data_IF_480828078101
#
_entry.id   IF_480828078101
#
_cell.length_a   1.000
_cell.length_b   1.000
_cell.length_c   1.000
_cell.angle_alpha   90.00
_cell.angle_beta   90.00
_cell.angle_gamma   90.00
#
_symmetry.space_group_name_H-M   'P 1'
#
loop_
_entity.id
_entity.type
_entity.pdbx_description
1 polymer ?
#
# COMPACT_ATOMS: atom_id res chain seq x y z
N UNK A 1 -8.72 6.20 11.21
CA UNK A 1 -7.39 6.43 11.52
C UNK A 1 -7.44 6.34 10.31
N UNK A 2 -5.46 6.67 9.97
CA UNK A 2 -4.80 6.75 8.97
C UNK A 2 -3.48 5.99 8.78
N UNK A 3 -2.74 5.31 7.92
CA UNK A 3 -1.86 5.02 7.53
C UNK A 3 -0.68 5.76 6.34
N UNK A 4 0.42 6.83 7.19
CA UNK A 4 0.50 8.01 5.62
C UNK A 4 -0.56 8.47 4.73
N UNK A 5 -1.63 9.24 5.58
CA UNK A 5 -2.66 9.49 4.70
C UNK A 5 -3.90 9.41 3.75
N UNK A 6 -3.69 7.56 4.05
CA UNK A 6 -4.72 6.82 3.21
C UNK A 6 -5.60 6.60 4.61
N UNK A 7 -7.10 7.31 4.47
CA UNK A 7 -8.01 7.01 5.57
C UNK A 7 -8.96 6.20 5.48
N UNK A 8 -9.17 5.64 6.80
CA UNK A 8 -10.33 4.42 7.04
C UNK A 8 -11.31 4.73 7.99
N UNK A 9 -12.47 4.34 7.51
CA UNK A 9 -13.72 3.94 9.01
C UNK A 9 -12.87 2.76 9.72
N UNK A 10 -12.91 2.79 10.90
CA UNK A 10 -12.21 1.34 11.28
C UNK A 10 -13.30 0.98 12.53
N UNK A 11 -14.03 0.08 12.45
CA UNK A 11 -14.89 -0.80 12.86
C UNK A 11 -14.68 -2.15 13.92
N UNK A 12 -14.55 -1.96 15.09
CA UNK A 12 -14.32 -2.73 16.07
C UNK A 12 -15.63 -4.05 16.61
N UNK A 13 -15.32 -5.11 15.27
CA UNK A 13 -16.05 -5.96 15.07
C UNK A 13 -16.07 -7.16 16.44
N UNK A 14 -14.90 -7.07 17.54
CA UNK A 14 -14.98 -7.53 19.01
C UNK A 14 -16.40 -7.02 19.92
N UNK A 15 -16.55 -5.86 19.56
CA UNK A 15 -17.14 -4.90 20.58
C UNK A 15 -18.87 -4.68 20.03
N UNK A 16 -18.46 -4.98 18.83
CA UNK A 16 -19.62 -4.02 17.67
C UNK A 16 -20.57 -5.62 17.10
N UNK A 17 -21.62 -5.60 16.87
CA UNK A 17 -22.46 -6.43 16.34
C UNK A 17 -23.05 -6.16 14.85
N UNK A 18 -22.50 -6.39 13.92
CA UNK A 18 -23.00 -5.73 12.37
C UNK A 18 -23.69 -6.68 11.58
N UNK A 19 -24.17 -8.13 12.78
CA UNK A 19 -24.87 -9.04 11.64
C UNK A 19 -26.62 -8.30 11.59
N UNK A 20 -26.65 -7.34 11.87
CA UNK A 20 -27.85 -6.41 11.34
C UNK A 20 -27.84 -5.56 9.93
N UNK A 21 -26.81 -5.72 9.87
CA UNK A 21 -25.98 -4.24 8.82
C UNK A 21 -25.98 -4.87 7.66
N UNK A 22 -26.41 -4.12 6.79
CA UNK A 22 -26.10 -3.93 5.10
C UNK A 22 -24.37 -3.40 5.14
N UNK A 23 -23.24 -3.98 5.27
CA UNK A 23 -21.93 -3.98 5.30
C UNK A 23 -21.41 -2.34 3.85
N UNK A 24 -22.28 -3.59 2.48
CA UNK A 24 -22.19 -2.54 1.59
C UNK A 24 -22.54 -0.98 1.43
N UNK A 25 -23.18 -0.64 1.98
CA UNK A 25 -24.27 0.36 2.20
C UNK A 25 -23.80 1.15 3.57
N UNK A 26 -23.86 0.36 4.31
CA UNK A 26 -22.68 0.97 5.59
C UNK A 26 -21.14 1.54 5.17
N UNK A 27 -20.50 0.80 4.29
CA UNK A 27 -19.37 1.68 3.68
C UNK A 27 -19.78 2.25 2.88
N UNK A 28 -20.94 2.59 1.81
CA UNK A 28 -20.66 3.54 1.23
C UNK A 28 -21.38 4.95 1.94
N UNK A 29 -22.36 4.88 3.45
CA UNK A 29 -22.96 5.91 3.86
C UNK A 29 -21.70 6.30 4.46
N UNK A 30 -20.73 5.66 5.19
CA UNK A 30 -20.02 6.66 6.24
C UNK A 30 -18.88 6.87 5.51
N UNK A 31 -18.34 6.24 4.65
CA UNK A 31 -17.64 6.82 3.78
C UNK A 31 -17.35 8.28 2.91
N UNK A 32 -19.03 8.35 2.98
CA UNK A 32 -18.96 9.80 1.99
C UNK A 32 -18.53 10.85 2.78
N UNK A 33 -17.80 11.87 2.17
CA UNK A 33 -16.79 12.88 3.00
C UNK A 33 -17.63 14.07 2.95
N UNK A 34 -19.07 13.96 2.49
CA UNK A 34 -20.02 15.03 2.73
C UNK A 34 -20.93 15.24 3.85
N UNK A 35 -21.70 13.67 3.66
CA UNK A 35 -22.64 13.06 4.33
C UNK A 35 -22.78 12.17 5.89
N UNK A 36 -20.93 11.36 5.35
CA UNK A 36 -20.54 10.21 6.62
C UNK A 36 -19.52 10.79 7.32
N UNK A 37 -18.56 10.52 7.77
CA UNK A 37 -17.53 10.24 8.38
C UNK A 37 -16.72 10.64 7.46
N UNK A 38 -16.65 10.42 6.54
CA UNK A 38 -15.45 10.65 5.25
C UNK A 38 -14.38 9.99 5.14
N UNK A 39 -13.84 8.74 4.45
CA UNK A 39 -12.64 8.29 4.09
C UNK A 39 -12.66 7.53 3.32
N UNK A 40 -11.64 6.77 2.66
CA UNK A 40 -11.06 5.94 1.62
C UNK A 40 -12.06 4.91 1.48
N UNK A 41 -12.42 4.22 2.50
CA UNK A 41 -13.57 3.35 2.93
C UNK A 41 -13.42 2.68 4.41
N UNK A 42 -14.48 1.48 4.66
CA UNK A 42 -14.74 0.84 5.91
C UNK A 42 -13.79 0.16 5.89
N UNK A 43 -13.09 -0.46 7.26
CA UNK A 43 -12.09 -1.59 7.65
C UNK A 43 -13.49 -2.15 9.15
N UNK A 44 -13.34 -3.54 8.78
CA UNK A 44 -14.56 -4.11 10.23
C UNK A 44 -12.57 -4.77 10.56
N UNK A 45 -12.58 -4.69 12.03
CA UNK A 45 -11.77 -5.74 12.91
C UNK A 45 -12.45 -6.33 13.61
N UNK A 46 -11.88 -7.78 12.49
CA UNK A 46 -12.84 -9.18 13.15
C UNK A 46 -12.21 -10.10 13.95
N UNK A 47 -13.07 -10.97 14.85
CA UNK A 47 -12.17 -11.97 15.28
C UNK A 47 -11.97 -12.70 14.18
N UNK A 48 -11.01 -13.89 14.01
CA UNK A 48 -9.97 -14.86 13.32
C UNK A 48 -9.82 -16.20 13.65
N UNK A 49 -10.37 -17.50 13.19
CA UNK A 49 -9.99 -18.86 13.76
C UNK A 49 -8.56 -18.91 13.61
N UNK A 50 -7.67 -18.06 12.87
CA UNK A 50 -6.42 -18.36 11.96
C UNK A 50 -5.35 -17.76 12.33
N UNK A 51 -5.58 -16.22 12.90
CA UNK A 51 -4.76 -15.36 13.16
C UNK A 51 -4.96 -14.64 14.39
N UNK A 52 -4.47 -13.88 14.99
CA UNK A 52 -4.99 -12.58 15.89
C UNK A 52 -6.25 -11.81 15.98
N UNK A 53 -6.67 -11.21 14.65
CA UNK A 53 -7.78 -10.45 14.17
C UNK A 53 -7.90 -10.60 12.42
N UNK A 54 -8.96 -10.54 12.03
CA UNK A 54 -9.10 -10.20 10.96
C UNK A 54 -9.45 -8.71 10.11
N UNK A 55 -8.70 -8.32 8.90
CA UNK A 55 -9.18 -7.58 8.36
C UNK A 55 -10.10 -7.36 7.26
N UNK A 56 -11.25 -6.67 7.18
CA UNK A 56 -12.20 -7.51 5.91
C UNK A 56 -12.33 -5.25 5.46
N UNK A 57 -12.01 -5.05 4.51
CA UNK A 57 -11.82 -3.94 4.12
C UNK A 57 -12.48 -3.29 2.49
N UNK A 58 -13.70 -2.57 2.87
CA UNK A 58 -14.17 -2.19 1.76
C UNK A 58 -14.42 -1.06 1.05
N UNK A 59 -14.03 -0.66 0.01
CA UNK A 59 -14.17 0.75 -0.89
C UNK A 59 -14.73 1.93 -0.25
N UNK A 60 -15.11 3.04 -0.31
CA UNK A 60 -15.54 3.79 -0.60
C UNK A 60 -17.29 3.44 -1.20
N UNK A 61 -17.05 2.94 -2.32
CA UNK A 61 -18.11 2.42 -3.63
C UNK A 61 -18.86 0.80 -3.24
N UNK A 62 -18.22 0.78 -1.92
CA UNK A 62 -18.60 -0.89 -0.84
C UNK A 62 -18.34 -1.76 -1.63
N UNK A 63 -17.15 -1.80 -2.51
CA UNK A 63 -16.71 -3.14 -2.99
C UNK A 63 -15.63 -3.74 -2.13
N UNK A 64 -15.64 -5.15 -2.10
CA UNK A 64 -14.72 -5.54 -1.12
C UNK A 64 -13.26 -5.14 -2.07
N UNK A 65 -12.11 -4.87 -1.19
CA UNK A 65 -10.69 -5.37 -1.58
C UNK A 65 -10.10 -6.14 -0.66
N UNK A 66 -8.97 -6.88 -1.38
CA UNK A 66 -8.15 -8.35 -0.55
C UNK A 66 -7.37 -7.47 0.33
N UNK A 67 -6.46 -6.44 -0.20
CA UNK A 67 -5.54 -5.97 0.44
C UNK A 67 -5.18 -4.92 0.37
N UNK A 68 -5.18 -4.07 2.15
CA UNK A 68 -4.38 -2.57 1.81
C UNK A 68 -3.07 -2.15 3.17
N UNK A 69 -1.92 -2.31 2.32
CA UNK A 69 -0.67 -2.25 3.48
C UNK A 69 -0.63 -1.41 4.27
N UNK A 70 -1.23 0.17 3.59
CA UNK A 70 -2.15 1.11 5.25
C UNK A 70 -2.50 1.09 5.77
N UNK A 71 -4.03 -0.28 5.35
CA UNK A 71 -5.40 0.31 6.04
C UNK A 71 -4.63 -1.55 7.46
N UNK A 72 -4.04 -2.44 6.88
CA UNK A 72 -3.53 -3.17 8.05
C UNK A 72 -2.08 -3.17 8.93
N UNK A 73 -2.20 -1.80 8.84
CA UNK A 73 -0.69 -1.32 10.19
C UNK A 73 -1.77 -0.76 11.25
N UNK A 74 -2.70 0.08 10.48
CA UNK A 74 -4.10 0.67 11.58
C UNK A 74 -4.80 -0.16 12.63
N UNK A 75 -5.10 -1.58 11.24
CA UNK A 75 -5.30 -2.92 12.27
C UNK A 75 -4.54 -3.27 13.43
N UNK A 76 -3.40 -3.41 13.43
CA UNK A 76 -2.42 -3.84 13.90
C UNK A 76 -2.41 -3.46 15.17
N UNK A 77 -2.25 -1.59 14.88
CA UNK A 77 -2.10 -0.37 16.55
C UNK A 77 -3.42 -0.59 16.81
N UNK A 78 -4.68 -0.86 16.52
CA UNK A 78 -5.62 -1.20 17.05
C UNK A 78 -5.74 -2.17 18.37
N UNK A 79 -5.30 -3.20 17.08
CA UNK A 79 -5.44 -4.71 18.20
C UNK A 79 -4.60 -4.64 19.20
N UNK A 80 -3.32 -4.02 19.01
CA UNK A 80 -2.63 -3.65 20.11
C UNK A 80 -3.08 -2.72 21.55
N UNK A 81 -3.23 -1.64 20.85
CA UNK A 81 -3.54 -0.32 21.51
C UNK A 81 -4.77 -0.18 22.26
N UNK A 82 -5.92 -1.40 21.71
CA UNK A 82 -7.03 -1.65 22.62
C UNK A 82 -6.69 -3.07 23.63
N UNK A 83 -6.09 -3.25 23.65
CA UNK A 83 -5.48 -4.69 24.28
C UNK A 83 -6.74 -6.24 23.68
N UNK A 84 -7.09 -5.95 22.70
CA UNK A 84 -7.46 -6.93 21.48
C UNK A 84 -6.27 -8.04 21.87
N UNK A 85 -5.43 -8.62 21.60
CA UNK A 85 -3.87 -8.93 21.30
C UNK A 85 -2.53 -8.24 21.56
N UNK A 86 -2.11 -8.38 22.93
CA UNK A 86 -0.66 -7.51 23.35
C UNK A 86 0.33 -8.10 23.47
N UNK A 87 0.37 -8.13 22.25
CA UNK A 87 1.90 -8.86 21.75
C UNK A 87 2.57 -8.43 20.55
N UNK A 88 4.38 -8.26 20.51
CA UNK A 88 4.43 -7.68 19.52
C UNK A 88 4.68 -8.06 18.52
N UNK A 89 4.77 -9.56 17.65
CA UNK A 89 4.64 -10.25 16.74
C UNK A 89 2.43 -10.63 16.35
N UNK A 90 2.50 -9.93 15.66
CA UNK A 90 1.00 -10.55 15.49
C UNK A 90 0.55 -10.65 14.31
N UNK A 91 -0.25 -11.58 13.69
CA UNK A 91 -0.95 -12.44 12.80
C UNK A 91 -2.42 -11.55 12.63
N UNK A 92 -2.28 -11.02 11.34
CA UNK A 92 -4.02 -10.23 10.78
C UNK A 92 -4.09 -11.53 9.32
N UNK A 93 -5.31 -11.87 9.47
CA UNK A 93 -5.99 -11.92 8.09
C UNK A 93 -6.72 -11.18 7.18
N UNK A 94 -6.15 -11.43 6.25
CA UNK A 94 -6.56 -10.61 5.08
C UNK A 94 -6.49 -11.12 3.60
N UNK A 95 -7.41 -10.69 3.42
CA UNK A 95 -7.74 -11.33 1.38
C UNK A 95 -7.44 -12.78 1.23
N UNK A 96 -7.75 -13.84 2.28
CA UNK A 96 -7.52 -14.85 2.05
C UNK A 96 -5.84 -15.10 2.92
N UNK A 97 -5.57 -14.15 2.89
CA UNK A 97 -3.87 -14.74 3.65
C UNK A 97 -3.64 -14.56 5.46
N UNK A 98 -2.59 -14.97 5.65
CA UNK A 98 -2.31 -14.19 7.03
C UNK A 98 -1.15 -13.60 6.96
N UNK A 99 -0.61 -12.77 7.25
CA UNK A 99 0.26 -11.76 7.55
C UNK A 99 1.12 -11.42 8.44
N UNK A 100 2.35 -11.61 8.63
CA UNK A 100 2.80 -11.48 9.93
C UNK A 100 3.50 -9.72 9.85
N UNK A 101 3.02 -9.23 11.22
CA UNK A 101 3.27 -8.28 11.56
C UNK A 101 4.51 -8.12 12.56
N UNK A 102 5.37 -6.88 12.80
CA UNK A 102 5.96 -6.61 13.95
C UNK A 102 5.73 -5.01 14.54
N UNK A 103 5.77 -4.96 15.57
CA UNK A 103 5.33 -4.33 16.19
C UNK A 103 6.55 -3.36 16.96
N UNK A 104 6.08 -1.98 16.72
CA UNK A 104 7.73 -1.44 17.77
C UNK A 104 6.79 -0.71 18.45
N UNK A 105 6.92 -0.49 19.85
CA UNK A 105 6.16 0.20 21.11
C UNK A 105 6.93 1.23 21.15
N UNK A 106 6.45 2.32 21.59
CA UNK A 106 6.99 4.11 22.16
C UNK A 106 7.16 3.89 23.61
N UNK A 107 7.44 5.14 23.97
CA UNK A 107 7.49 4.99 25.43
C UNK A 107 6.19 5.20 26.25
N UNK A 108 5.36 5.49 25.55
CA UNK A 108 4.04 5.61 25.85
C UNK A 108 2.94 4.21 25.88
N UNK A 109 3.49 3.29 25.35
CA UNK A 109 3.15 2.05 26.13
C UNK A 109 1.88 1.68 24.32
N UNK A 110 2.54 2.69 23.82
CA UNK A 110 1.27 2.34 22.26
C UNK A 110 2.41 2.07 21.15
N UNK A 111 1.45 1.45 19.97
CA UNK A 111 2.67 1.02 18.66
C UNK A 111 2.30 2.61 17.80
N UNK A 112 4.03 2.89 17.67
CA UNK A 112 4.45 3.60 17.04
C UNK A 112 4.95 3.31 15.77
N UNK A 113 5.37 2.12 14.97
CA UNK A 113 5.60 1.66 13.82
C UNK A 113 4.94 0.22 13.47
N UNK A 114 4.68 -0.52 12.66
CA UNK A 114 4.32 -1.35 12.08
C UNK A 114 5.19 -1.77 10.76
N UNK A 115 5.71 -3.03 11.30
CA UNK A 115 6.38 -3.54 10.18
C UNK A 115 5.71 -4.83 9.06
N UNK A 116 5.18 -4.63 8.05
CA UNK A 116 4.80 -5.53 7.40
C UNK A 116 5.50 -6.54 6.42
N UNK A 117 5.22 -7.99 6.31
CA UNK A 117 6.16 -8.34 5.27
C UNK A 117 5.20 -8.47 4.66
N UNK A 118 5.43 -7.95 3.32
CA UNK A 118 5.56 -7.85 2.04
C UNK A 118 5.56 -8.99 1.13
N UNK A 119 6.18 -9.95 1.50
CA UNK A 119 6.16 -11.18 0.45
C UNK A 119 7.47 -10.71 -0.10
N UNK A 120 7.87 -11.84 -1.59
CA UNK A 120 8.69 -11.52 -2.45
C UNK A 120 8.20 -11.48 -3.57
N UNK A 121 8.98 -10.30 -4.27
CA UNK A 121 8.43 -9.36 -5.17
C UNK A 121 8.59 -10.29 -6.40
N UNK A 122 7.32 -10.20 -7.42
CA UNK A 122 7.36 -11.05 -9.00
C UNK A 122 8.36 -10.03 -9.65
N UNK A 123 9.11 -10.77 -10.63
CA UNK A 123 9.91 -9.59 -11.48
C UNK A 123 9.57 -10.39 -12.89
N UNK A 124 9.25 -11.83 -13.04
CA UNK A 124 9.27 -12.09 -14.44
C UNK A 124 8.33 -11.23 -15.29
N UNK A 125 8.45 -10.93 -16.82
CA UNK A 125 7.56 -9.74 -16.90
C UNK A 125 6.32 -10.71 -17.46
N UNK A 126 5.55 -11.41 -17.81
CA UNK A 126 4.28 -12.39 -18.29
C UNK A 126 3.77 -12.23 -17.12
N UNK A 127 4.35 -12.67 -15.87
CA UNK A 127 4.26 -12.68 -14.49
C UNK A 127 3.50 -11.23 -13.45
N UNK A 128 4.38 -10.33 -14.38
CA UNK A 128 3.91 -8.66 -13.26
C UNK A 128 2.84 -7.63 -14.03
N UNK A 129 1.91 -8.49 -14.83
CA UNK A 129 2.02 -8.50 -16.32
C UNK A 129 2.26 -7.72 -17.22
N UNK A 130 3.57 -7.69 -17.79
CA UNK A 130 3.93 -6.74 -18.92
C UNK A 130 4.19 -7.37 -20.13
N UNK A 131 3.98 -6.99 -21.74
CA UNK A 131 4.36 -7.23 -22.96
C UNK A 131 5.33 -6.87 -23.29
N UNK A 132 6.43 -5.90 -22.50
CA UNK A 132 7.41 -5.40 -22.81
C UNK A 132 8.59 -6.11 -23.23
N UNK A 133 8.31 -7.04 -22.95
CA UNK A 133 9.37 -7.95 -22.81
C UNK A 133 8.45 -9.62 -23.37
N UNK A 134 9.11 -10.48 -23.98
CA UNK A 134 8.99 -11.69 -23.49
C UNK A 134 9.09 -12.77 -22.52
N UNK A 135 10.30 -12.20 -21.82
CA UNK A 135 10.61 -13.22 -20.95
C UNK A 135 11.18 -12.54 -19.64
N UNK A 136 11.51 -12.86 -18.82
CA UNK A 136 12.79 -12.51 -17.68
C UNK A 136 12.65 -11.05 -16.95
N UNK A 137 13.68 -10.18 -16.87
CA UNK A 137 13.37 -8.92 -15.65
C UNK A 137 12.81 -7.73 -16.97
N UNK A 138 11.98 -6.93 -16.67
CA UNK A 138 11.94 -5.66 -17.07
C UNK A 138 12.81 -4.87 -16.10
N UNK A 139 14.26 -4.46 -16.62
CA UNK A 139 15.11 -3.15 -15.40
C UNK A 139 15.40 -2.19 -16.27
N UNK A 140 15.49 -0.53 -16.25
CA UNK A 140 15.82 0.17 -17.19
C UNK A 140 15.46 0.10 -18.60
N UNK A 141 14.93 -0.22 -19.12
CA UNK A 141 14.06 -0.82 -20.01
C UNK A 141 13.27 0.61 -21.07
N UNK A 142 14.17 0.96 -21.72
CA UNK A 142 13.28 1.94 -22.63
C UNK A 142 12.33 1.93 -23.76
N UNK A 143 11.27 2.85 -23.03
CA UNK A 143 9.83 2.89 -24.01
C UNK A 143 9.64 4.74 -24.29
N UNK A 144 8.53 4.83 -25.59
CA UNK A 144 8.56 5.94 -25.36
C UNK A 144 6.55 5.79 -25.25
N UNK A 145 6.20 7.05 -24.98
CA UNK A 145 5.11 7.08 -24.49
C UNK A 145 4.95 8.81 -24.90
N UNK A 146 4.00 9.31 -25.59
CA UNK A 146 3.79 10.67 -26.21
C UNK A 146 5.01 11.03 -26.53
N UNK A 147 5.88 10.47 -27.17
CA UNK A 147 7.12 11.57 -27.45
C UNK A 147 8.69 11.73 -26.42
N UNK A 148 8.15 11.29 -24.96
CA UNK A 148 8.91 11.00 -23.47
C UNK A 148 9.67 9.97 -23.74
N UNK A 149 11.04 9.23 -23.74
CA UNK A 149 11.44 8.32 -23.52
C UNK A 149 11.68 8.35 -22.46
N UNK A 150 11.44 7.00 -21.69
CA UNK A 150 11.39 6.81 -19.98
C UNK A 150 11.87 5.48 -20.04
N UNK A 151 12.97 5.29 -18.67
CA UNK A 151 13.75 4.06 -18.55
C UNK A 151 12.69 3.64 -17.23
N UNK A 152 12.01 2.19 -17.57
CA UNK A 152 10.84 1.65 -16.92
C UNK A 152 11.84 0.47 -16.01
N UNK A 153 10.97 -0.03 -15.04
CA UNK A 153 11.43 -1.05 -14.40
C UNK A 153 10.28 -2.01 -14.22
N UNK A 154 9.81 -2.65 -13.93
CA UNK A 154 8.64 -3.27 -13.25
C UNK A 154 8.68 -4.76 -12.70
N UNK A 155 7.42 -4.24 -12.01
CA UNK A 155 7.53 -5.14 -10.45
C UNK A 155 6.31 -5.46 -9.97
N UNK A 156 6.17 -6.65 -10.05
CA UNK A 156 4.91 -7.16 -9.08
C UNK A 156 4.86 -7.66 -7.47
N UNK A 157 4.28 -6.58 -6.55
CA UNK A 157 3.80 -7.24 -5.60
C UNK A 157 2.90 -7.63 -4.68
N UNK A 158 2.31 -8.40 -5.71
CA UNK A 158 0.50 -8.96 -6.15
C UNK A 158 -0.29 -8.12 -6.99
N UNK A 159 0.02 -7.14 -7.34
CA UNK A 159 -0.37 -6.17 -8.35
C UNK A 159 0.77 -5.24 -9.04
N UNK A 160 0.80 -5.05 -10.38
CA UNK A 160 1.52 -4.69 -11.47
C UNK A 160 2.06 -3.06 -10.65
N UNK A 161 3.27 -2.69 -11.17
CA UNK A 161 4.08 -1.63 -10.53
C UNK A 161 5.31 -1.35 -11.69
N UNK A 162 5.29 -0.11 -12.43
CA UNK A 162 6.14 0.76 -13.45
C UNK A 162 6.95 1.51 -12.74
N UNK A 163 8.00 1.28 -12.50
CA UNK A 163 8.67 2.34 -11.48
C UNK A 163 9.47 3.26 -12.77
N UNK A 164 9.63 3.83 -12.50
CA UNK A 164 10.70 5.14 -13.39
C UNK A 164 10.93 6.06 -12.39
N UNK A 165 12.78 6.09 -12.54
CA UNK A 165 13.41 7.32 -11.81
C UNK A 165 13.51 7.98 -12.74
N UNK A 166 12.86 9.48 -11.72
CA UNK A 166 13.03 11.30 -12.26
C UNK A 166 14.13 11.80 -12.03
N UNK A 167 14.41 12.78 -12.70
CA UNK A 167 14.79 13.79 -11.77
C UNK A 167 14.19 14.70 -11.15
N UNK A 168 13.19 14.98 -11.22
CA UNK A 168 11.97 15.90 -10.52
C UNK A 168 10.82 15.20 -10.91
N UNK A 169 9.75 14.54 -9.80
CA UNK A 169 8.55 13.54 -10.26
C UNK A 169 7.42 15.29 -10.52
N UNK A 170 7.04 15.67 -11.15
CA UNK A 170 6.57 16.87 -11.84
C UNK A 170 5.17 16.75 -11.76
N UNK A 171 3.99 17.30 -12.19
CA UNK A 171 3.05 16.88 -11.67
C UNK A 171 2.69 16.78 -13.56
N UNK A 172 3.40 17.36 -14.70
CA UNK A 172 3.56 16.91 -16.14
C UNK A 172 3.81 15.26 -16.53
N UNK A 173 4.55 14.95 -15.33
CA UNK A 173 4.88 13.67 -15.57
C UNK A 173 3.97 12.94 -14.95
N UNK A 174 3.45 12.96 -13.60
CA UNK A 174 2.51 11.91 -12.94
C UNK A 174 1.09 12.08 -13.41
N UNK A 175 0.96 13.46 -13.37
CA UNK A 175 -0.80 13.52 -13.93
C UNK A 175 -0.54 13.66 -14.85
N UNK A 176 0.31 14.16 -16.13
CA UNK A 176 0.26 14.27 -17.73
C UNK A 176 0.21 12.68 -18.16
N UNK A 177 1.42 12.09 -18.06
CA UNK A 177 1.80 10.41 -18.05
C UNK A 177 1.45 9.65 -17.41
N UNK A 178 0.93 9.57 -16.44
CA UNK A 178 0.58 8.79 -15.25
C UNK A 178 -0.51 8.03 -16.45
N UNK A 179 -1.86 8.71 -16.45
CA UNK A 179 -3.02 7.94 -16.92
C UNK A 179 -2.56 7.25 -18.32
N UNK A 180 -1.68 7.85 -19.35
CA UNK A 180 -1.17 7.75 -20.37
C UNK A 180 -0.50 6.07 -20.51
N UNK A 181 0.30 5.93 -19.24
CA UNK A 181 1.17 4.78 -19.00
C UNK A 181 0.34 3.58 -18.94
N UNK A 182 -0.74 4.25 -17.55
CA UNK A 182 -1.38 3.08 -16.68
C UNK A 182 -2.34 2.42 -17.53
N UNK A 183 -2.74 3.07 -19.07
CA UNK A 183 -3.52 2.81 -20.23
C UNK A 183 -2.60 1.88 -21.52
N UNK A 184 -1.55 2.20 -21.57
CA UNK A 184 -0.55 1.76 -22.28
C UNK A 184 -1.11 -0.13 -22.40
N UNK A 185 -1.06 -0.26 -24.03
CA UNK A 185 -1.08 -1.74 -24.40
C UNK A 185 0.16 -2.56 -23.97
N UNK A 186 1.18 -2.41 -23.47
CA UNK A 186 2.15 -3.03 -22.65
C UNK A 186 2.13 -3.57 -21.31
N UNK A 187 0.79 -2.99 -20.74
CA UNK A 187 0.07 -3.15 -19.74
C UNK A 187 -0.99 -3.63 -19.58
N UNK A 188 -0.97 -5.18 -20.16
CA UNK A 188 -3.09 -5.82 -21.01
C UNK A 188 -4.02 -5.11 -19.38
N UNK A 189 -3.27 -5.57 -18.08
CA UNK A 189 -4.02 -5.35 -17.03
C UNK A 189 -3.86 -4.12 -16.21
N UNK A 190 -3.25 -2.85 -17.22
CA UNK A 190 -3.36 -1.43 -16.61
C UNK A 190 -1.89 -1.92 -14.99
N UNK A 191 -1.28 -1.15 -14.79
CA UNK A 191 -0.45 -0.82 -14.18
C UNK A 191 -0.63 0.36 -12.94
N UNK A 192 0.03 0.41 -11.80
CA UNK A 192 0.69 1.56 -11.26
C UNK A 192 1.93 2.36 -11.58
N UNK A 193 1.97 3.56 -11.80
CA UNK A 193 3.37 3.93 -11.95
C UNK A 193 3.62 4.56 -10.70
N UNK A 194 5.13 4.67 -10.46
CA UNK A 194 6.09 5.30 -9.58
C UNK A 194 7.08 6.18 -10.30
N UNK A 195 7.08 7.47 -9.93
CA UNK A 195 7.46 8.49 -10.36
C UNK A 195 8.74 8.96 -9.05
N UNK A 196 9.85 8.28 -9.37
CA UNK A 196 10.69 8.41 -8.07
C UNK A 196 12.36 9.29 -8.49
N UNK A 197 12.27 10.19 -7.69
CA UNK A 197 13.62 11.31 -7.21
C UNK A 197 14.67 10.30 -5.85
N UNK A 198 15.54 10.25 -6.63
CA UNK A 198 16.82 9.88 -5.64
C UNK A 198 17.29 10.68 -5.18
N UNK A 199 17.26 10.89 -3.63
CA UNK A 199 17.60 12.06 -2.94
C UNK A 199 19.49 11.46 -2.49
N UNK A 200 19.21 9.94 -1.85
CA UNK A 200 20.69 9.63 -1.82
C UNK A 200 20.67 7.94 -2.11
N UNK A 201 21.86 7.37 -1.70
CA UNK A 201 21.50 5.77 -1.85
C UNK A 201 20.59 4.74 -0.88
N UNK A 202 19.77 5.94 0.31
CA UNK A 202 19.42 5.03 1.21
C UNK A 202 17.97 5.90 1.25
N UNK A 203 17.73 7.01 0.71
CA UNK A 203 16.40 7.84 0.42
C UNK A 203 15.74 8.25 -0.73
N UNK A 204 14.69 8.02 -1.14
CA UNK A 204 13.89 8.72 -2.04
C UNK A 204 13.04 9.45 -2.04
N UNK A 205 11.92 9.86 -2.74
CA UNK A 205 10.76 10.81 -2.92
C UNK A 205 9.94 10.02 -4.20
N UNK A 206 8.80 9.70 -3.88
CA UNK A 206 7.96 9.05 -4.47
C UNK A 206 6.55 9.81 -4.71
N UNK A 207 6.24 9.96 -5.83
CA UNK A 207 4.61 10.40 -6.22
C UNK A 207 4.12 9.47 -6.95
N UNK A 208 2.87 8.58 -7.03
CA UNK A 208 2.19 7.44 -7.52
C UNK A 208 0.73 8.03 -8.02
N UNK A 209 1.16 7.33 -9.31
CA UNK A 209 -0.67 7.24 -10.31
C UNK A 209 -0.59 5.79 -9.97
N UNK A 210 -2.12 5.41 -9.36
CA UNK A 210 -2.51 4.34 -9.07
C UNK A 210 -3.50 3.90 -9.86
N UNK A 211 -3.58 3.00 -10.28
CA UNK A 211 -4.60 2.01 -11.58
C UNK A 211 -5.97 2.02 -11.11
N UNK A 212 -6.71 2.89 -12.04
CA UNK A 212 -7.93 3.42 -11.33
C UNK A 212 -8.58 3.84 -10.47
N UNK A 213 -7.45 4.77 -9.99
CA UNK A 213 -7.82 5.71 -8.54
C UNK A 213 -7.05 7.26 -9.19
N UNK A 214 -5.96 6.75 -9.87
CA UNK A 214 -5.47 8.59 -10.28
C UNK A 214 -4.05 8.67 -9.13
N UNK A 215 -3.74 10.24 -8.96
CA UNK A 215 -2.38 10.27 -7.96
C UNK A 215 -2.89 10.01 -6.35
N UNK A 216 -1.93 9.35 -5.42
CA UNK A 216 -2.60 8.61 -4.08
C UNK A 216 -1.57 9.33 -3.18
N UNK A 217 -2.01 9.77 -2.26
CA UNK A 217 -0.75 9.93 -1.36
C UNK A 217 0.12 8.76 -0.74
N UNK A 218 -0.57 7.65 -0.53
CA UNK A 218 0.43 6.90 -0.42
C UNK A 218 -0.14 5.13 -0.78
N UNK A 219 1.10 4.36 -1.57
CA UNK A 219 0.49 2.76 -2.03
C UNK A 219 1.93 2.39 -1.55
N UNK A 220 1.66 1.49 -0.56
CA UNK A 220 2.49 0.38 0.02
C UNK A 220 3.09 -0.75 -0.88
N UNK A 221 2.46 -1.14 -1.96
CA UNK A 221 3.06 -2.02 -2.64
C UNK A 221 3.91 -1.61 -3.96
N UNK A 222 3.43 -0.02 -4.46
CA UNK A 222 4.03 0.96 -5.19
C UNK A 222 5.61 0.83 -4.23
N UNK A 223 5.85 1.45 -3.12
CA UNK A 223 6.78 2.03 -2.22
C UNK A 223 7.74 0.44 -2.67
N UNK A 224 7.04 -0.54 -2.25
CA UNK A 224 8.22 -2.13 -2.15
C UNK A 224 8.40 -2.08 -3.28
N UNK A 225 7.81 -1.90 -4.59
CA UNK A 225 8.19 -2.07 -5.78
C UNK A 225 9.64 -1.02 -6.03
N UNK A 226 9.47 0.17 -5.44
CA UNK A 226 10.28 1.56 -5.71
C UNK A 226 11.67 0.76 -4.90
N UNK A 227 11.57 -0.21 -3.90
CA UNK A 227 13.23 -0.31 -2.86
C UNK A 227 13.39 -1.47 -3.86
N UNK A 228 12.87 -2.43 -4.28
CA UNK A 228 13.04 -3.48 -5.23
C UNK A 228 13.77 -3.40 -6.76
N UNK A 229 13.27 -2.18 -7.75
CA UNK A 229 13.73 -1.48 -8.55
C UNK A 229 14.66 -0.83 -8.37
N UNK A 230 14.93 0.35 -7.23
CA UNK A 230 16.43 0.58 -7.07
C UNK A 230 17.33 -0.13 -6.91
N UNK A 231 16.93 -0.97 -6.12
CA UNK A 231 18.37 -2.58 -6.52
C UNK A 231 18.37 -3.30 -7.14
N UNK A 232 17.70 -3.24 -8.00
CA UNK A 232 18.17 -4.00 -9.73
C UNK A 232 18.73 -2.78 -10.55
N UNK A 233 18.29 -1.64 -10.35
CA UNK A 233 18.75 -0.82 -11.40
C UNK A 233 20.30 0.13 -10.82
N UNK A 234 20.57 0.00 -9.18
CA UNK A 234 21.96 0.02 -8.83
C UNK A 234 21.67 1.12 -8.45
N UNK A 235 20.53 2.02 -8.54
CA UNK A 235 19.99 3.56 -8.07
C UNK A 235 20.17 3.48 -6.63
N UNK A 236 19.61 2.44 -5.30
CA UNK A 236 19.49 2.66 -4.63
C UNK A 236 20.14 1.31 -3.42
N UNK A 237 20.50 1.51 -2.15
CA UNK A 237 20.57 0.27 -1.45
C UNK A 237 19.36 -0.44 -1.17
N UNK A 238 19.26 -1.76 -0.15
CA UNK A 238 18.35 -2.58 0.26
C UNK A 238 17.37 -1.99 0.89
N UNK A 239 17.93 -0.92 1.44
CA UNK A 239 17.22 -0.03 2.91
C UNK A 239 17.39 1.18 2.45
N UNK A 240 15.91 1.52 1.99
CA UNK A 240 15.54 2.57 2.04
C UNK A 240 14.22 3.42 2.42
N UNK A 241 14.56 4.95 2.95
CA UNK A 241 13.63 5.89 3.41
C UNK A 241 12.80 6.43 2.11
N UNK A 242 11.62 6.06 2.01
CA UNK A 242 10.69 6.76 0.76
C UNK A 242 9.08 7.64 1.62
N UNK A 243 10.03 8.92 0.90
CA UNK A 243 9.23 10.02 1.11
C UNK A 243 7.89 9.91 0.26
N UNK A 244 6.34 9.62 0.65
CA UNK A 244 5.48 9.68 -0.08
C UNK A 244 4.64 11.31 0.20
N UNK A 245 3.67 11.50 -0.55
CA UNK A 245 3.04 12.53 -0.25
C UNK A 245 2.29 12.51 1.28
N UNK A 246 1.79 11.30 1.65
CA UNK A 246 1.17 11.05 2.67
C UNK A 246 1.92 11.16 4.29
N UNK A 247 3.29 10.44 3.92
CA UNK A 247 3.98 10.33 5.43
C UNK A 247 4.90 9.70 4.40
N UNK A 248 6.15 9.12 5.14
CA UNK A 248 7.12 7.81 4.83
C UNK A 248 7.14 6.50 5.29
N UNK A 249 7.61 6.10 5.07
CA UNK A 249 7.88 4.46 4.72
C UNK A 249 9.23 4.45 4.51
N UNK A 250 9.73 3.11 5.57
CA UNK A 250 11.17 2.29 5.52
C UNK A 250 10.71 1.23 4.65
N UNK A 251 11.98 0.89 3.66
CA UNK A 251 11.67 -0.70 2.80
C UNK A 251 12.61 -0.99 3.05
N UNK A 252 12.85 -2.59 3.14
CA UNK A 252 13.66 -3.04 3.23
C UNK A 252 13.71 -4.62 2.41
N UNK A 253 14.67 -4.47 1.24
CA UNK A 253 14.38 -6.13 0.16
C UNK A 253 15.30 -7.03 1.47
N UNK A 254 14.98 -7.73 1.76
CA UNK A 254 15.57 -8.62 2.29
C UNK A 254 16.76 -9.87 1.47
N UNK A 255 17.73 -9.80 2.09
CA UNK A 255 19.06 -10.78 1.31
C UNK A 255 18.46 -12.69 1.73
N UNK A 256 18.01 -12.57 3.13
CA UNK A 256 18.09 -13.96 3.30
C UNK A 256 16.79 -14.50 3.13
N UNK A 257 15.56 -14.18 2.67
CA UNK A 257 14.45 -14.67 2.44
C UNK A 257 13.37 -14.32 1.40
N UNK A 258 14.29 -13.14 0.55
CA UNK A 258 13.65 -12.65 -0.26
C UNK A 258 12.39 -11.53 -0.51
N UNK A 259 11.77 -11.55 0.43
CA UNK A 259 11.24 -10.65 1.22
C UNK A 259 11.75 -9.44 1.19
N UNK A 260 9.97 -8.27 1.01
CA UNK A 260 10.16 -6.54 0.81
C UNK A 260 9.47 -7.08 2.55
N UNK A 261 10.65 -6.29 3.49
CA UNK A 261 9.50 -5.60 4.44
C UNK A 261 9.01 -4.11 4.55
N UNK A 262 8.01 -3.63 4.81
CA UNK A 262 7.19 -2.54 4.84
C UNK A 262 7.45 -2.08 6.41
N UNK A 263 7.78 -0.90 6.39
CA UNK A 263 7.60 -0.14 7.78
C UNK A 263 6.84 1.08 7.75
N UNK A 264 5.93 1.42 8.71
CA UNK A 264 5.56 2.94 8.62
C UNK A 264 4.48 3.19 10.32
N UNK A 265 4.25 4.40 10.43
CA UNK A 265 3.26 4.66 11.66
C UNK A 265 1.85 4.60 11.13
N UNK A 266 0.96 4.46 11.96
CA UNK A 266 -0.40 4.28 11.87
C UNK A 266 -1.20 5.08 13.34
N UNK A 267 -1.94 6.23 12.56
CA UNK A 267 -2.21 7.08 13.60
C UNK A 267 -4.17 7.01 13.68
N UNK A 268 -4.56 7.08 15.05
CA UNK A 268 -6.13 6.88 15.39
C UNK A 268 -5.94 8.31 15.61
N UNK A 269 -6.61 9.02 14.59
CA UNK A 269 -7.31 10.63 14.74
C UNK A 269 -8.56 10.47 15.42
N UNK A 270 -9.29 10.25 15.81
CA UNK A 270 -10.44 9.98 16.76
C UNK A 270 -11.78 8.78 17.03
N UNK A 271 -12.02 8.82 17.86
CA UNK A 271 -13.24 7.80 17.79
C UNK A 271 -14.65 8.57 18.22
N UNK A 272 -15.63 7.71 17.80
CA UNK A 272 -17.21 8.32 17.72
C UNK A 272 -17.97 7.14 17.32
N UNK A 273 -19.41 7.52 17.29
CA UNK A 273 -20.56 6.67 17.35
C UNK A 273 -21.20 7.18 16.14
N UNK A 274 -21.51 6.41 15.39
CA UNK A 274 -22.51 6.40 14.21
C UNK A 274 -23.74 6.23 13.98
N UNK A 275 -24.72 6.64 13.65
CA UNK A 275 -25.95 6.31 13.87
C UNK A 275 -26.00 6.10 12.72
N UNK A 276 -26.87 4.83 11.96
CA UNK A 276 -26.49 4.51 10.72
C UNK A 276 -28.15 4.31 10.53
#
# INVERSE_FOLDING_TARGET
MHGAGNDYVYVDCFAENLDHCDITELAKSISHRHFGVGGDGLILIRPSDVADARMQMLNADGSESEMCGNGIRCVAKYVYDHGIAQKEQLKIESGGCVLDLSLAIGSDGKVEAVTVDMGEPILEAPKVPTSIIESGKVVDYEIEIDGHKLAVTCVSMGNPHCVIFVPEATDELVLGLGPKIETDPRFPNRTNIEFVEIISKDEVRQRTWERGSGETWACGTGASAVCVAGVLTGKTNRKILNHLLGGDLTLQWSETNGHVMMTGGAVEVFSGEWNA
#
